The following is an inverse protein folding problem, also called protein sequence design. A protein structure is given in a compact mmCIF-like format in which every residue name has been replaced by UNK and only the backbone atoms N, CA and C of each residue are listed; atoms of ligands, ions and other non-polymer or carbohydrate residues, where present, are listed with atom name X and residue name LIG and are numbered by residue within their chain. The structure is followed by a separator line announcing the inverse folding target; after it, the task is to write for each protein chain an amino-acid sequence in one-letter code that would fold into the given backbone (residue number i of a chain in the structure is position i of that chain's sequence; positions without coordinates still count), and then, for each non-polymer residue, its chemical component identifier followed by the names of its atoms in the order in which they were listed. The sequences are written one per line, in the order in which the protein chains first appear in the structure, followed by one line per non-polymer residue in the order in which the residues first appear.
data_IF_437885572006
#
_entry.id   IF_437885572006
#
_cell.length_a   1.000
_cell.length_b   1.000
_cell.length_c   1.000
_cell.angle_alpha   90.00
_cell.angle_beta   90.00
_cell.angle_gamma   90.00
#
_symmetry.space_group_name_H-M   'P 1'
#
loop_
_entity.id
_entity.type
_entity.pdbx_description
1 polymer ?
#
# COMPACT_ATOMS: atom_id res chain seq x y z
N UNK A 1 15.45 0.17 0.32
CA UNK A 1 14.35 1.40 1.06
C UNK A 1 14.71 1.58 2.39
N UNK A 2 14.64 3.18 2.71
CA UNK A 2 15.21 4.07 3.62
C UNK A 2 13.79 3.99 5.00
N UNK A 3 14.25 3.18 5.58
CA UNK A 3 12.96 2.93 6.27
C UNK A 3 12.25 4.45 7.24
N UNK A 4 13.64 4.81 7.75
CA UNK A 4 13.44 6.28 8.95
C UNK A 4 12.89 7.26 8.13
N UNK A 5 13.19 7.51 6.40
CA UNK A 5 12.43 8.20 5.45
C UNK A 5 11.11 7.96 5.44
N UNK A 6 10.50 6.67 5.22
CA UNK A 6 9.65 6.39 5.57
C UNK A 6 8.45 6.47 6.12
N UNK A 7 9.01 6.22 7.76
CA UNK A 7 8.68 6.34 8.83
C UNK A 7 7.76 7.78 9.41
N UNK A 8 9.23 8.55 8.78
CA UNK A 8 8.50 10.37 9.03
C UNK A 8 7.75 10.77 8.30
N UNK A 9 7.61 10.25 7.19
CA UNK A 9 6.39 10.70 5.85
C UNK A 9 5.95 9.85 5.61
N UNK A 10 5.45 8.89 6.43
CA UNK A 10 4.42 7.49 6.05
C UNK A 10 2.81 8.79 6.33
N UNK A 11 2.07 8.26 5.55
CA UNK A 11 0.31 8.58 5.51
C UNK A 11 -0.62 7.53 5.74
N UNK A 12 -0.57 6.77 6.72
CA UNK A 12 -1.76 5.60 6.43
C UNK A 12 -3.18 6.24 6.02
N UNK A 13 -3.27 7.41 5.95
CA UNK A 13 -4.87 7.66 5.62
C UNK A 13 -4.74 8.08 4.58
N UNK A 14 -3.93 7.95 3.40
CA UNK A 14 -3.83 8.85 2.10
C UNK A 14 -4.85 8.45 1.43
N UNK A 15 -5.62 9.39 0.88
CA UNK A 15 -6.83 9.05 0.23
C UNK A 15 -5.55 9.28 -1.89
N UNK A 16 -6.49 8.46 -2.35
CA UNK A 16 -5.86 8.77 -3.93
C UNK A 16 -6.42 9.78 -4.41
N UNK A 17 -7.52 10.15 -4.06
CA UNK A 17 -8.35 11.65 -4.05
C UNK A 17 -7.42 13.14 -3.64
N UNK A 18 -6.67 12.99 -2.98
CA UNK A 18 -5.58 14.15 -2.22
C UNK A 18 -4.16 13.86 -2.90
N UNK A 19 -3.88 12.85 -3.68
CA UNK A 19 -2.11 12.82 -4.10
C UNK A 19 -2.01 13.70 -4.48
N UNK A 20 -3.04 14.45 -5.37
CA UNK A 20 -2.47 15.63 -6.08
C UNK A 20 -2.52 17.01 -5.86
N UNK A 21 -2.79 17.22 -4.26
CA UNK A 21 -3.21 18.35 -3.49
C UNK A 21 -1.92 19.16 -2.58
N UNK A 22 -0.90 18.57 -3.46
CA UNK A 22 0.45 19.77 -3.22
C UNK A 22 1.21 18.35 -2.15
N UNK A 23 0.92 17.23 -1.83
CA UNK A 23 1.70 17.04 -0.52
C UNK A 23 2.57 15.75 -1.39
N UNK A 24 3.99 15.13 -0.42
CA UNK A 24 4.72 14.34 -1.02
C UNK A 24 4.39 13.48 0.22
N UNK A 25 4.69 11.78 0.07
CA UNK A 25 4.55 10.83 0.78
C UNK A 25 4.84 9.87 0.30
N UNK A 26 4.10 8.56 1.89
CA UNK A 26 4.92 7.39 1.57
C UNK A 26 3.53 6.70 1.89
N UNK A 27 2.63 5.96 1.62
CA UNK A 27 1.95 5.30 2.00
C UNK A 27 1.83 3.79 1.55
N UNK A 28 1.13 2.39 2.14
CA UNK A 28 1.07 1.29 1.61
C UNK A 28 -0.10 1.25 1.23
N UNK A 29 0.08 0.03 -0.19
CA UNK A 29 -0.91 -0.19 -1.12
C UNK A 29 -1.26 -1.47 -1.38
N UNK A 30 -1.93 -2.37 -1.46
CA UNK A 30 -2.27 -3.56 -1.69
C UNK A 30 -2.01 -3.30 -3.64
N UNK A 31 -1.09 -3.77 -4.54
CA UNK A 31 -0.82 -3.59 -5.81
C UNK A 31 -1.63 -4.51 -6.07
N UNK A 32 -2.48 -4.65 -6.76
CA UNK A 32 -3.24 -5.96 -8.11
C UNK A 32 -2.42 -5.90 -8.99
N UNK A 33 -1.89 -7.27 -10.19
CA UNK A 33 -1.66 -6.31 -10.92
C UNK A 33 -1.25 -8.10 -11.40
N UNK A 34 -1.84 -8.78 -12.85
CA UNK A 34 -1.86 -9.82 -13.47
C UNK A 34 -2.22 -11.02 -12.49
N UNK A 35 -3.66 -10.45 -11.95
CA UNK A 35 -4.30 -12.15 -10.90
C UNK A 35 -3.87 -11.85 -9.62
N UNK A 36 -2.71 -11.04 -9.10
CA UNK A 36 -1.71 -11.15 -7.95
C UNK A 36 -2.19 -9.67 -7.25
N UNK A 37 -2.24 -10.03 -6.03
CA UNK A 37 -2.34 -9.16 -4.93
C UNK A 37 -0.73 -8.96 -4.40
N UNK A 38 0.34 -7.82 -4.51
CA UNK A 38 1.60 -7.37 -3.50
C UNK A 38 1.04 -6.34 -2.81
N UNK A 39 1.86 -6.54 -1.40
CA UNK A 39 2.05 -5.44 -0.62
C UNK A 39 3.17 -4.82 -1.22
N UNK A 40 2.71 -3.18 -1.61
CA UNK A 40 3.83 -2.38 -1.99
C UNK A 40 3.51 -0.64 -1.39
N UNK A 41 5.16 -0.11 -1.22
CA UNK A 41 5.15 1.00 -1.26
C UNK A 41 4.89 1.58 -1.88
N UNK A 42 4.22 3.30 -1.52
CA UNK A 42 3.72 3.60 -2.77
C UNK A 42 3.75 5.52 -2.33
N UNK A 43 4.70 5.85 -2.88
CA UNK A 43 5.47 7.22 -2.91
C UNK A 43 4.81 7.94 -3.88
N UNK A 44 3.99 9.20 -3.09
CA UNK A 44 3.28 10.48 -4.18
C UNK A 44 4.15 11.70 -3.68
N UNK A 45 4.15 12.01 -5.43
CA UNK A 45 4.72 14.00 -5.20
C UNK A 45 3.72 14.46 -6.26
N UNK A 46 3.88 16.01 -5.87
CA UNK A 46 3.03 16.69 -7.23
C UNK A 46 3.13 16.52 -8.36
N UNK A 47 4.62 15.86 -8.81
CA UNK A 47 4.90 15.53 -10.18
C UNK A 47 4.50 13.78 -10.70
N UNK A 48 4.30 13.31 -9.77
CA UNK A 48 3.44 11.78 -9.54
C UNK A 48 3.86 11.05 -8.65
N UNK A 49 3.58 9.47 -9.11
CA UNK A 49 3.61 8.38 -8.29
C UNK A 49 4.37 7.55 -8.52
N UNK A 50 4.71 6.77 -7.79
CA UNK A 50 5.66 5.15 -7.57
C UNK A 50 5.45 4.50 -6.53
N UNK A 51 4.81 3.00 -7.29
CA UNK A 51 4.63 1.89 -6.09
C UNK A 51 6.37 1.06 -6.82
N UNK A 52 6.06 0.28 -5.39
CA UNK A 52 7.60 -0.32 -5.14
C UNK A 52 7.26 -1.41 -4.17
N UNK A 53 6.99 -2.74 -5.05
CA UNK A 53 6.60 -3.93 -4.17
C UNK A 53 7.39 -4.29 -3.04
N UNK A 54 7.16 -4.66 -1.90
CA UNK A 54 7.88 -5.30 -0.63
C UNK A 54 8.56 -6.88 -1.20
N UNK A 55 9.95 -6.70 -0.45
CA UNK A 55 10.39 -8.12 -0.78
C UNK A 55 9.83 -8.81 0.00
N UNK A 56 9.73 -8.42 1.25
CA UNK A 56 8.41 -9.41 2.31
C UNK A 56 6.97 -9.40 2.09
N UNK A 57 6.19 -9.87 2.37
CA UNK A 57 5.18 -10.12 1.78
C UNK A 57 4.32 -10.59 2.85
N UNK A 58 2.54 -10.11 3.32
CA UNK A 58 2.32 -10.85 4.38
C UNK A 58 1.67 -12.29 3.90
N UNK A 59 0.90 -13.23 5.10
CA UNK A 59 0.40 -14.15 3.76
C UNK A 59 -1.20 -13.90 3.06
N UNK A 60 -0.98 -14.45 1.91
CA UNK A 60 -2.29 -14.29 1.20
C UNK A 60 -3.43 -14.24 1.57
N UNK A 61 -3.62 -15.11 2.40
CA UNK A 61 -5.35 -14.61 2.89
C UNK A 61 -5.08 -14.01 3.87
N UNK A 62 -4.25 -12.63 3.98
CA UNK A 62 -4.29 -11.52 4.74
C UNK A 62 -4.49 -10.23 3.46
N UNK A 63 -4.33 -10.62 2.60
CA UNK A 63 -4.23 -9.46 1.59
C UNK A 63 -6.12 -10.43 0.43
N UNK A 64 -5.55 -11.27 0.59
CA UNK A 64 -7.25 -11.53 0.11
C UNK A 64 -9.06 -10.76 0.97
N UNK A 65 -8.65 -11.12 2.10
CA UNK A 65 -9.29 -10.83 3.16
C UNK A 65 -9.49 -9.15 2.95
N UNK A 66 -8.25 -8.34 2.61
CA UNK A 66 -8.36 -6.60 3.05
C UNK A 66 -9.40 -6.71 1.35
N UNK A 67 -8.71 -7.12 0.44
CA UNK A 67 -9.50 -7.15 -0.71
C UNK A 67 -10.83 -7.26 -0.93
N UNK A 68 -11.27 -8.00 -0.23
CA UNK A 68 -13.17 -8.61 -0.15
C UNK A 68 -13.13 -7.52 0.83
N UNK A 69 -12.73 -7.41 1.49
CA UNK A 69 -13.59 -6.10 2.51
C UNK A 69 -13.83 -4.59 1.79
N UNK A 70 -13.17 -4.64 1.01
CA UNK A 70 -13.56 -3.55 -0.28
C UNK A 70 -14.01 -3.77 -1.45
N UNK A 71 -14.83 -4.72 -1.55
CA UNK A 71 -15.69 -5.63 -2.52
C UNK A 71 -14.85 -5.75 -4.12
N UNK A 72 -13.25 -5.79 -3.47
CA UNK A 72 -12.54 -6.36 -4.41
C UNK A 72 -11.78 -8.13 -4.81
N UNK A 73 -11.59 -8.21 -6.07
CA UNK A 73 -10.59 -9.41 -5.95
C UNK A 73 -9.55 -9.21 -6.38
N UNK A 74 -8.41 -10.12 -6.53
CA UNK A 74 -6.94 -10.53 -7.19
C UNK A 74 -7.27 -10.28 -9.08
N UNK A 75 -8.78 -10.86 -9.21
CA UNK A 75 -8.77 -10.49 -10.98
C UNK A 75 -9.04 -8.93 -11.24
N UNK A 76 -9.04 -8.19 -10.44
CA UNK A 76 -9.12 -6.52 -10.40
C UNK A 76 -8.56 -5.77 -10.27
N UNK A 77 -7.18 -5.52 -11.78
CA UNK A 77 -6.19 -4.63 -11.43
C UNK A 77 -6.62 -3.37 -10.85
N UNK A 78 -5.35 -3.40 -10.00
CA UNK A 78 -5.62 -2.08 -9.38
C UNK A 78 -4.74 -1.69 -7.78
N UNK A 79 -4.70 -0.43 -7.56
CA UNK A 79 -4.47 -0.19 -6.18
C UNK A 79 -5.60 0.02 -4.84
N UNK A 80 -5.28 -0.93 -3.79
CA UNK A 80 -6.57 -0.94 -3.25
C UNK A 80 -5.66 -0.20 -1.90
N UNK A 81 -6.54 0.15 -0.67
CA UNK A 81 -6.16 0.62 0.57
C UNK A 81 -5.58 -0.72 1.35
N UNK A 82 -4.84 -0.46 2.50
CA UNK A 82 -4.51 -1.59 3.16
C UNK A 82 -5.62 -1.69 4.38
N UNK A 83 -5.79 -2.56 5.50
CA UNK A 83 -6.97 -2.71 6.04
C UNK A 83 -5.77 -2.60 7.74
N UNK A 84 -6.42 -2.58 8.47
CA UNK A 84 -5.69 -2.82 10.18
C UNK A 84 -5.18 -3.94 10.35
N UNK A 85 -5.21 -5.07 9.88
CA UNK A 85 -4.40 -5.97 10.11
C UNK A 85 -3.32 -6.10 8.77
N UNK A 86 -3.09 -5.73 7.48
CA UNK A 86 -2.11 -5.30 6.98
C UNK A 86 -1.21 -4.28 8.17
N UNK A 87 -1.57 -3.22 8.36
CA UNK A 87 -0.88 -2.35 9.17
C UNK A 87 -0.09 -3.14 9.78
N UNK A 88 -0.35 -3.76 10.95
CA UNK A 88 -0.05 -4.22 12.09
C UNK A 88 0.47 -5.08 11.62
N UNK A 89 0.74 -5.91 10.19
CA UNK A 89 1.44 -6.51 10.03
C UNK A 89 3.02 -5.89 9.57
N UNK A 90 2.91 -4.69 8.78
CA UNK A 90 3.91 -3.97 8.57
C UNK A 90 4.93 -3.31 9.88
N UNK A 91 3.96 -2.89 10.82
CA UNK A 91 4.43 -2.55 11.69
C UNK A 91 5.47 -3.38 12.57
N UNK A 92 5.03 -5.07 12.19
CA UNK A 92 6.06 -5.65 13.05
C UNK A 92 6.99 -6.34 12.45
N UNK A 93 7.30 -6.14 11.23
CA UNK A 93 7.69 -7.13 10.11
C UNK A 93 8.54 -6.04 9.43
N UNK A 94 8.33 -4.60 8.96
CA UNK A 94 9.09 -3.87 7.93
C UNK A 94 9.36 -2.82 8.73
N UNK A 95 8.57 -2.28 9.84
CA UNK A 95 8.76 -0.84 10.09
C UNK A 95 9.76 -0.97 11.53
#
# INVERSE_FOLDING_TARGET
MDVEKVKSQLDWNLRFEDEFKGGRGYTFVIDVSFNKAMLSLYRFTPYGSKSEVLEQQPPEEMMNKALQEQGANEKQDGFYYIDKTLRKWLEDNIL
#
